data_IF_594072476261
#
_entry.id   IF_594072476261
#
_cell.length_a   1.000
_cell.length_b   1.000
_cell.length_c   1.000
_cell.angle_alpha   90.00
_cell.angle_beta   90.00
_cell.angle_gamma   90.00
#
_symmetry.space_group_name_H-M   'P 1'
#
loop_
_entity.id
_entity.type
_entity.pdbx_description
1 polymer ?
#
# COMPACT_ATOMS: atom_id res chain seq x y z
N UNK A 1 22.49 24.71 -11.53
CA UNK A 1 20.86 24.23 -11.11
C UNK A 1 21.48 22.87 -10.79
N UNK A 2 20.79 22.61 -9.71
CA UNK A 2 21.12 21.20 -8.59
C UNK A 2 19.98 20.37 -8.92
N UNK A 3 20.29 18.98 -9.55
CA UNK A 3 19.91 17.91 -9.78
C UNK A 3 18.65 17.52 -8.33
N UNK A 4 18.73 18.01 -7.15
CA UNK A 4 17.90 17.58 -5.86
C UNK A 4 16.90 18.30 -6.43
N UNK A 5 16.31 19.32 -6.56
CA UNK A 5 15.01 20.24 -7.27
C UNK A 5 14.00 19.16 -7.65
N UNK A 6 14.37 18.47 -8.47
CA UNK A 6 13.60 17.01 -9.57
C UNK A 6 12.75 15.81 -8.94
N UNK A 7 13.38 15.46 -7.91
CA UNK A 7 12.74 14.45 -7.24
C UNK A 7 12.02 14.40 -6.22
N UNK A 8 11.56 15.88 -5.96
CA UNK A 8 10.72 16.00 -4.87
C UNK A 8 9.67 16.48 -5.32
N UNK A 9 9.47 17.02 -6.54
CA UNK A 9 8.26 17.37 -7.85
C UNK A 9 7.62 15.98 -8.04
N UNK A 10 8.28 14.36 -8.07
CA UNK A 10 7.74 13.44 -8.78
C UNK A 10 7.03 12.67 -7.62
N UNK A 11 6.89 12.68 -6.77
CA UNK A 11 5.85 12.26 -5.70
C UNK A 11 4.98 12.63 -4.40
N UNK A 12 4.86 14.00 -4.61
CA UNK A 12 3.99 14.53 -3.86
C UNK A 12 3.34 16.04 -4.83
N UNK A 13 2.18 15.80 -5.31
CA UNK A 13 1.82 16.85 -5.95
C UNK A 13 1.51 18.03 -4.78
N UNK A 14 2.57 18.96 -4.73
CA UNK A 14 2.36 20.31 -4.08
C UNK A 14 1.24 21.03 -4.42
N UNK A 15 0.12 20.87 -3.42
CA UNK A 15 -0.82 21.87 -3.98
C UNK A 15 -0.53 23.26 -4.32
N UNK A 16 -1.17 23.94 -5.41
CA UNK A 16 -0.76 25.01 -5.72
C UNK A 16 -0.38 26.34 -4.85
N UNK A 17 -0.97 26.42 -3.82
CA UNK A 17 -0.88 27.23 -2.27
C UNK A 17 0.37 26.98 -1.69
N UNK A 18 0.61 25.93 -1.51
CA UNK A 18 1.63 25.01 -0.88
C UNK A 18 2.84 25.64 -1.94
N UNK A 19 3.11 25.42 -3.32
CA UNK A 19 4.26 25.84 -3.82
C UNK A 19 4.56 27.45 -4.03
N UNK A 20 3.20 27.82 -4.35
CA UNK A 20 3.44 29.53 -4.03
C UNK A 20 4.16 29.98 -2.10
N UNK A 21 3.42 29.05 -1.54
CA UNK A 21 4.43 29.62 -0.13
C UNK A 21 5.58 28.98 -0.12
N UNK A 22 6.32 28.10 -0.48
CA UNK A 22 7.52 27.30 -0.57
C UNK A 22 8.65 28.64 -1.20
N UNK A 23 7.94 28.90 -2.79
CA UNK A 23 8.64 29.57 -3.61
C UNK A 23 9.00 31.23 -2.73
N UNK A 24 7.57 31.84 -1.79
CA UNK A 24 8.25 32.86 -0.64
C UNK A 24 8.73 32.66 0.28
N UNK A 25 8.96 31.59 0.90
CA UNK A 25 9.91 31.06 1.82
C UNK A 25 11.84 30.81 1.24
N UNK A 26 11.94 30.10 0.72
CA UNK A 26 13.46 30.14 -0.47
C UNK A 26 13.33 31.86 -0.88
N UNK A 27 12.67 32.80 -1.32
CA UNK A 27 12.78 34.28 -1.84
C UNK A 27 13.14 34.78 -0.43
N UNK A 28 12.61 34.96 0.22
CA UNK A 28 12.83 35.76 1.87
C UNK A 28 14.42 34.86 2.37
N UNK A 29 14.36 33.30 2.34
CA UNK A 29 15.52 33.20 2.95
C UNK A 29 16.81 33.60 1.86
N UNK A 30 16.38 33.59 0.51
CA UNK A 30 17.70 33.85 -0.65
C UNK A 30 18.03 35.33 0.04
N UNK A 31 17.20 36.18 0.29
CA UNK A 31 17.56 37.39 0.97
C UNK A 31 17.97 37.76 1.89
N UNK A 32 17.41 37.53 2.73
CA UNK A 32 17.84 37.51 4.44
C UNK A 32 18.82 36.48 5.37
N UNK A 33 18.79 35.35 4.62
CA UNK A 33 19.77 34.31 5.22
C UNK A 33 20.13 33.01 4.39
N UNK A 34 20.84 33.11 3.16
CA UNK A 34 21.29 32.16 2.17
C UNK A 34 22.19 30.99 2.87
N UNK A 35 22.21 31.61 4.07
CA UNK A 35 23.32 30.28 5.01
C UNK A 35 21.74 29.29 4.97
N UNK A 36 21.09 29.58 5.61
CA UNK A 36 19.64 28.56 6.04
C UNK A 36 18.80 28.01 4.88
N UNK A 37 19.20 28.46 3.08
CA UNK A 37 19.06 27.48 2.72
C UNK A 37 18.97 26.00 2.27
N UNK A 38 20.25 25.39 2.70
CA UNK A 38 21.01 23.84 2.22
C UNK A 38 19.83 23.32 3.87
N UNK A 39 19.64 23.85 5.09
CA UNK A 39 18.69 23.00 6.11
C UNK A 39 17.04 23.56 5.71
N UNK A 40 17.08 23.96 4.74
CA UNK A 40 15.34 24.12 4.39
C UNK A 40 15.62 23.43 3.35
N UNK A 41 16.24 23.16 2.31
CA UNK A 41 16.36 21.52 1.78
C UNK A 41 16.30 20.57 2.33
N UNK A 42 17.35 20.62 3.30
CA UNK A 42 17.40 18.93 4.06
C UNK A 42 16.03 18.69 5.02
N UNK A 43 15.42 19.74 5.40
CA UNK A 43 14.18 19.83 6.44
C UNK A 43 12.88 19.15 5.07
N UNK A 44 13.46 19.69 3.62
CA UNK A 44 12.23 19.43 3.10
C UNK A 44 12.59 17.51 2.69
N UNK A 45 13.75 17.25 2.11
CA UNK A 45 13.77 15.84 2.16
C UNK A 45 13.46 14.96 3.40
N UNK A 46 13.67 15.32 4.64
CA UNK A 46 13.61 14.70 5.79
C UNK A 46 11.69 14.35 5.86
N UNK A 47 11.10 15.42 5.53
CA UNK A 47 9.89 15.92 5.87
C UNK A 47 9.14 14.72 4.47
N UNK A 48 9.81 14.60 3.26
CA UNK A 48 9.68 13.74 2.22
C UNK A 48 9.25 12.09 2.54
N UNK A 49 10.91 12.28 3.19
CA UNK A 49 10.79 10.90 3.80
C UNK A 49 10.49 10.43 5.22
N UNK A 50 9.74 11.11 5.92
CA UNK A 50 9.08 10.86 6.67
C UNK A 50 7.09 10.44 6.39
N UNK A 51 7.29 11.72 5.24
CA UNK A 51 5.56 11.30 4.69
C UNK A 51 5.67 10.09 4.04
N UNK A 52 6.39 9.54 3.35
CA UNK A 52 6.53 8.27 2.79
C UNK A 52 6.56 7.17 3.87
N UNK A 53 7.45 7.08 4.62
CA UNK A 53 7.08 6.07 5.76
C UNK A 53 5.71 5.72 6.65
N UNK A 54 5.32 7.37 6.48
CA UNK A 54 4.16 7.21 7.24
C UNK A 54 3.14 6.71 6.56
N UNK A 55 3.13 7.19 5.73
CA UNK A 55 1.65 6.39 4.32
C UNK A 55 2.54 4.64 3.89
N UNK A 56 3.99 4.62 3.87
CA UNK A 56 3.45 2.81 3.78
C UNK A 56 2.95 2.32 5.16
N UNK A 57 3.60 2.53 6.26
CA UNK A 57 2.78 2.30 7.40
C UNK A 57 1.79 1.99 7.63
N UNK A 58 0.87 3.30 6.88
CA UNK A 58 -0.31 3.34 7.31
C UNK A 58 -1.08 1.97 6.11
N UNK A 59 -0.80 1.97 4.85
CA UNK A 59 -1.10 1.32 3.85
C UNK A 59 -1.03 -0.12 4.45
N UNK A 60 0.58 -0.91 5.08
CA UNK A 60 0.89 -1.53 6.06
C UNK A 60 -0.38 -1.90 6.81
N UNK A 61 -0.48 -1.50 7.35
CA UNK A 61 -1.72 -1.56 8.49
C UNK A 61 -3.34 -1.67 8.21
N UNK A 62 -3.67 -1.65 6.95
CA UNK A 62 -4.30 -2.21 6.13
C UNK A 62 -4.68 -2.67 5.30
N UNK A 63 -3.29 -3.81 5.07
CA UNK A 63 -2.99 -4.80 4.24
C UNK A 63 -3.29 -5.74 4.74
N UNK A 64 -4.03 -6.78 4.13
CA UNK A 64 -3.67 -8.06 4.31
C UNK A 64 -3.19 -8.87 2.85
N UNK A 65 -2.29 -10.64 3.27
CA UNK A 65 -1.47 -11.17 2.76
C UNK A 65 -3.02 -12.29 2.24
N UNK A 66 -2.97 -12.68 0.95
CA UNK A 66 -3.83 -13.79 0.59
C UNK A 66 -2.71 -14.66 0.17
N UNK A 67 -2.79 -16.22 0.35
CA UNK A 67 -1.92 -17.30 -0.06
C UNK A 67 -2.87 -18.48 -1.30
N UNK A 68 -2.56 -18.95 -1.69
CA UNK A 68 -2.90 -19.91 -2.39
C UNK A 68 -4.33 -19.53 -3.42
N UNK A 69 -3.98 -18.68 -3.91
CA UNK A 69 -4.58 -18.18 -5.01
C UNK A 69 -4.49 -18.86 -6.59
N UNK A 70 -5.46 -19.18 -7.46
CA UNK A 70 -4.35 -19.72 -8.48
C UNK A 70 -4.00 -18.43 -9.70
N UNK A 71 -2.70 -18.71 -10.16
CA UNK A 71 -2.27 -17.86 -11.11
C UNK A 71 -3.12 -17.74 -12.33
N UNK A 72 -3.21 -16.18 -12.79
CA UNK A 72 -3.81 -16.13 -13.98
C UNK A 72 -3.01 -16.69 -15.10
N UNK A 73 -3.65 -16.83 -16.38
CA UNK A 73 -2.63 -17.48 -17.42
C UNK A 73 -1.76 -16.40 -17.60
N UNK A 74 -0.61 -16.90 -18.37
CA UNK A 74 0.87 -16.44 -18.58
C UNK A 74 0.44 -15.87 -19.98
N UNK A 75 -0.46 -16.64 -20.71
CA UNK A 75 -0.97 -15.95 -22.42
C UNK A 75 -1.79 -15.12 -21.95
N UNK A 76 -2.18 -14.15 -20.81
CA UNK A 76 -3.03 -12.92 -20.92
C UNK A 76 -2.38 -11.98 -20.85
N UNK A 77 -3.04 -11.09 -21.55
CA UNK A 77 -2.52 -9.48 -21.39
C UNK A 77 -2.10 -9.09 -19.96
N UNK A 78 -1.63 -7.80 -19.78
CA UNK A 78 -1.07 -7.44 -18.38
C UNK A 78 -2.35 -6.96 -17.93
N UNK A 79 -3.12 -6.75 -18.37
CA UNK A 79 -4.55 -6.00 -17.71
C UNK A 79 -5.53 -6.67 -17.23
N UNK A 80 -6.14 -8.05 -18.40
CA UNK A 80 -6.50 -9.47 -17.79
C UNK A 80 -6.08 -10.07 -16.70
N UNK A 81 -4.63 -10.17 -16.20
CA UNK A 81 -4.18 -10.55 -15.48
C UNK A 81 -4.42 -10.06 -14.38
N UNK A 82 -4.59 -8.66 -13.76
CA UNK A 82 -4.74 -7.82 -13.16
C UNK A 82 -6.44 -8.37 -12.21
N UNK A 83 -6.98 -7.93 -13.72
CA UNK A 83 -8.56 -7.90 -13.40
C UNK A 83 -9.43 -9.08 -13.25
N UNK A 84 -8.16 -10.12 -13.45
CA UNK A 84 -8.29 -11.90 -12.65
C UNK A 84 -8.15 -11.65 -10.99
N UNK A 85 -7.28 -11.18 -10.94
CA UNK A 85 -6.54 -11.38 -9.54
C UNK A 85 -7.37 -10.12 -8.78
N UNK A 86 -7.98 -9.21 -9.00
CA UNK A 86 -9.07 -8.31 -8.21
C UNK A 86 -10.24 -8.87 -8.14
N UNK A 87 -11.02 -9.62 -9.24
CA UNK A 87 -11.83 -10.66 -9.49
C UNK A 87 -12.14 -11.46 -8.20
N UNK A 88 -10.55 -12.56 -8.38
CA UNK A 88 -10.51 -13.37 -7.11
C UNK A 88 -10.38 -12.95 -5.90
N UNK A 89 -10.31 -11.64 -5.35
CA UNK A 89 -9.83 -11.21 -4.16
C UNK A 89 -11.41 -10.65 -3.64
N UNK A 90 -12.06 -9.99 -4.72
CA UNK A 90 -13.33 -9.56 -4.50
C UNK A 90 -13.86 -11.10 -4.03
N UNK A 91 -14.12 -12.03 -4.79
CA UNK A 91 -14.76 -13.19 -4.69
C UNK A 91 -13.98 -13.98 -3.05
N UNK A 92 -13.07 -13.57 -2.39
CA UNK A 92 -12.43 -13.87 -1.19
C UNK A 92 -12.89 -13.08 -0.52
N UNK A 93 -13.36 -12.01 -0.35
CA UNK A 93 -14.49 -10.60 0.21
C UNK A 93 -15.50 -10.72 1.14
N UNK A 94 -16.04 -11.40 -0.26
CA UNK A 94 -17.35 -11.83 -0.35
C UNK A 94 -17.75 -13.10 0.19
N UNK A 95 -17.18 -13.98 0.10
CA UNK A 95 -17.43 -15.67 0.74
C UNK A 95 -16.79 -15.28 2.59
N UNK A 96 -16.28 -14.56 3.21
CA UNK A 96 -15.45 -14.10 4.31
C UNK A 96 -16.63 -13.11 4.98
N UNK A 97 -17.79 -12.22 3.95
CA UNK A 97 -18.55 -11.38 4.10
C UNK A 97 -17.97 -9.96 4.64
N UNK A 98 -17.50 -9.76 4.18
CA UNK A 98 -16.40 -7.99 4.57
C UNK A 98 -16.75 -7.42 3.22
N UNK A 99 -17.80 -6.39 3.53
CA UNK A 99 -18.24 -5.33 2.72
C UNK A 99 -17.04 -4.11 2.80
N UNK A 100 -15.76 -4.30 1.89
CA UNK A 100 -15.38 -3.20 1.66
C UNK A 100 -14.74 -3.24 0.10
N UNK A 101 -14.10 -2.28 -0.33
CA UNK A 101 -13.35 -2.46 -1.78
C UNK A 101 -11.80 -2.61 -1.44
N UNK A 102 -11.50 -3.16 -2.20
CA UNK A 102 -9.68 -2.65 -1.92
C UNK A 102 -9.27 -1.48 -2.53
N UNK A 103 -8.68 -1.04 -1.85
CA UNK A 103 -7.79 0.27 -2.48
C UNK A 103 -6.87 -0.70 -4.14
N UNK A 104 -5.64 -0.88 -3.36
CA UNK A 104 -4.77 -1.58 -4.05
C UNK A 104 -4.61 -3.04 -3.83
N UNK A 105 -4.31 -4.42 -5.26
CA UNK A 105 -4.32 -5.40 -5.31
C UNK A 105 -3.50 -5.83 -6.22
N UNK A 106 -2.54 -6.44 -5.79
CA UNK A 106 -1.51 -6.73 -6.50
C UNK A 106 -0.59 -8.30 -5.82
N UNK A 107 -0.08 -8.72 -6.87
CA UNK A 107 0.95 -10.08 -6.98
C UNK A 107 2.29 -9.42 -6.26
N UNK A 108 2.97 -10.12 -5.16
CA UNK A 108 3.85 -10.12 -4.69
C UNK A 108 5.15 -11.31 -5.65
N UNK A 109 6.00 -10.81 -6.16
CA UNK A 109 6.65 -11.42 -7.19
C UNK A 109 6.89 -11.46 -8.60
N UNK A 110 7.56 -12.33 -9.17
CA UNK A 110 8.00 -12.57 -10.66
C UNK A 110 6.92 -13.72 -11.03
N UNK A 111 6.08 -13.43 -12.10
CA UNK A 111 5.46 -13.85 -12.89
C UNK A 111 5.57 -15.15 -13.21
N UNK A 112 5.38 -16.52 -13.53
CA UNK A 112 5.26 -17.80 -14.08
C UNK A 112 6.04 -18.53 -13.45
N UNK A 113 6.57 -18.39 -11.56
CA UNK A 113 7.54 -19.50 -10.78
C UNK A 113 7.10 -20.00 -10.04
N UNK A 114 5.62 -19.20 -9.21
CA UNK A 114 5.04 -19.78 -8.28
C UNK A 114 3.73 -19.41 -8.13
N UNK A 115 2.75 -19.34 -7.20
CA UNK A 115 1.37 -18.78 -7.01
C UNK A 115 1.97 -17.69 -5.61
N UNK A 116 1.76 -16.80 -6.85
CA UNK A 116 2.98 -15.32 -5.74
C UNK A 116 1.29 -14.82 -4.64
N UNK A 117 2.29 -14.16 -3.40
CA UNK A 117 0.95 -13.50 -2.66
C UNK A 117 0.17 -13.04 -3.01
N UNK A 118 -0.86 -12.39 -3.19
CA UNK A 118 -1.61 -11.00 -3.35
C UNK A 118 -1.82 -10.12 -2.39
N UNK A 119 -1.26 -9.07 -2.51
CA UNK A 119 -1.24 -7.81 -1.31
C UNK A 119 -2.51 -7.21 -1.79
N UNK A 120 -3.51 -6.64 -0.61
CA UNK A 120 -4.80 -6.40 -0.82
C UNK A 120 -4.58 -5.48 0.35
N UNK A 121 -4.80 -4.26 0.23
CA UNK A 121 -5.30 -2.81 0.82
C UNK A 121 -6.58 -2.46 1.19
N UNK A 122 -7.02 -2.77 1.90
CA UNK A 122 -8.34 -1.99 2.78
C UNK A 122 -8.59 -0.83 2.97
N UNK A 123 -9.91 -0.17 2.76
CA UNK A 123 -10.09 1.26 2.53
C UNK A 123 -9.75 1.48 4.35
N UNK A 124 -9.87 0.77 5.59
CA UNK A 124 -9.49 0.69 6.45
C UNK A 124 -9.16 -0.68 7.96
N UNK A 125 -8.04 -0.21 8.56
CA UNK A 125 -7.45 -1.13 9.25
C UNK A 125 -8.87 -2.38 10.27
N UNK A 126 -10.06 -1.80 10.26
CA UNK A 126 -10.97 -2.21 10.72
C UNK A 126 -11.73 -3.51 9.85
N UNK A 127 -11.01 -3.86 8.52
CA UNK A 127 -11.73 -4.94 7.84
C UNK A 127 -10.00 -5.51 7.89
N UNK A 128 -9.45 -5.34 8.31
CA UNK A 128 -7.92 -6.39 8.40
C UNK A 128 -8.44 -7.20 9.58
N UNK A 129 -8.78 -6.05 10.87
CA UNK A 129 -9.20 -7.14 12.30
C UNK A 129 -10.46 -7.75 11.97
N UNK A 130 -11.57 -7.40 11.25
CA UNK A 130 -12.56 -8.47 10.98
C UNK A 130 -11.85 -10.20 10.30
N UNK A 131 -11.42 -9.47 9.16
CA UNK A 131 -10.57 -10.75 8.26
C UNK A 131 -9.59 -12.18 9.39
N UNK A 132 -9.22 -11.01 10.46
CA UNK A 132 -8.20 -11.72 10.90
C UNK A 132 -8.87 -12.24 12.27
N UNK A 133 -10.39 -11.77 12.51
CA UNK A 133 -11.05 -12.43 13.50
C UNK A 133 -11.95 -13.38 12.90
N UNK A 134 -12.51 -13.53 11.86
CA UNK A 134 -12.94 -14.38 11.00
C UNK A 134 -12.06 -15.92 11.04
N UNK A 135 -11.01 -15.76 10.40
CA UNK A 135 -10.04 -16.92 9.50
C UNK A 135 -9.45 -17.49 11.54
N UNK A 136 -9.09 -16.49 12.52
CA UNK A 136 -9.12 -17.62 13.72
C UNK A 136 -10.15 -17.90 14.26
N UNK A 137 -11.56 -17.79 13.93
CA UNK A 137 -12.45 -18.62 14.06
C UNK A 137 -12.65 -20.22 13.30
N UNK A 138 -12.54 -20.02 11.96
CA UNK A 138 -12.04 -20.85 11.31
C UNK A 138 -11.47 -21.99 11.50
N UNK A 139 -10.45 -21.51 11.59
CA UNK A 139 -8.94 -22.07 12.32
C UNK A 139 -9.39 -22.81 13.48
N UNK A 140 -10.11 -22.30 14.63
CA UNK A 140 -10.75 -23.05 16.09
C UNK A 140 -11.13 -23.95 15.57
N UNK A 141 -12.22 -23.64 14.64
CA UNK A 141 -13.36 -24.66 14.68
C UNK A 141 -13.13 -25.92 13.90
N UNK A 142 -11.92 -25.76 12.71
CA UNK A 142 -11.12 -27.14 11.93
C UNK A 142 -10.31 -27.77 13.01
N UNK A 143 -9.55 -26.99 14.28
CA UNK A 143 -9.07 -27.74 14.51
C UNK A 143 -9.85 -28.81 15.93
N UNK A 144 -10.85 -28.58 16.01
CA UNK A 144 -11.82 -28.78 16.76
C UNK A 144 -11.90 -30.22 16.20
N UNK A 145 -12.74 -30.00 15.02
CA UNK A 145 -13.33 -30.72 14.03
C UNK A 145 -12.14 -32.27 13.87
N UNK A 146 -10.94 -31.89 13.50
CA UNK A 146 -9.98 -32.72 13.42
C UNK A 146 -9.30 -33.20 14.25
N UNK A 147 -9.75 -32.90 15.84
CA UNK A 147 -9.14 -33.40 17.07
C UNK A 147 -10.18 -34.93 16.98
N UNK A 148 -11.64 -34.36 16.65
CA UNK A 148 -12.86 -35.60 17.05
C UNK A 148 -12.85 -36.81 16.29
N UNK A 149 -12.03 -36.35 14.89
CA UNK A 149 -12.06 -37.35 13.41
C UNK A 149 -11.07 -38.55 14.13
N UNK A 150 -9.94 -37.95 14.77
CA UNK A 150 -9.05 -38.90 15.32
C UNK A 150 -9.02 -39.81 16.48
N UNK A 151 -10.12 -39.92 16.77
CA UNK A 151 -11.09 -40.92 17.93
C UNK A 151 -11.97 -42.06 17.65
#
# INVERSE_FOLDING_TARGET
MSPILVDIHSNAVLDDGAAKLLSNIQHILAVKAPEALPFLDRLLTQLSFLSLNAVHTEKRERSIVIHGVPEPDAGLSASLRQQFTERCVSEILDVIDIETLAIEVFRIGKVGQKPGLIKCVCTSRKFVFQTLSIYSRALRQNFLACSQENR
#
